data_IF_122999588714
#
_entry.id   IF_122999588714
#
_cell.length_a   1.000
_cell.length_b   1.000
_cell.length_c   1.000
_cell.angle_alpha   90.00
_cell.angle_beta   90.00
_cell.angle_gamma   90.00
#
_symmetry.space_group_name_H-M   'P 1'
#
loop_
_entity.id
_entity.type
_entity.pdbx_description
1 polymer ?
#
# COMPACT_ATOMS: atom_id res chain seq x y z
N UNK A 1 -12.42 -25.87 8.42
CA UNK A 1 -13.60 -26.46 7.42
C UNK A 1 -14.51 -25.34 6.53
N UNK A 2 -13.94 -24.36 6.74
CA UNK A 2 -14.17 -23.48 5.17
C UNK A 2 -14.03 -22.54 3.96
N UNK A 3 -12.47 -23.44 4.01
CA UNK A 3 -11.40 -23.67 2.64
C UNK A 3 -11.91 -24.55 1.44
N UNK A 4 -12.93 -25.42 2.06
CA UNK A 4 -13.58 -26.43 0.89
C UNK A 4 -14.40 -26.00 0.66
N UNK A 5 -15.17 -25.02 0.95
CA UNK A 5 -16.55 -24.39 0.77
C UNK A 5 -16.33 -23.45 -0.26
N UNK A 6 -14.63 -22.48 -0.84
CA UNK A 6 -14.58 -21.73 -1.43
C UNK A 6 -13.69 -21.98 -2.54
N UNK A 7 -13.46 -23.52 -2.69
CA UNK A 7 -12.69 -24.07 -3.88
C UNK A 7 -13.70 -23.78 -4.72
N UNK A 8 -13.39 -23.07 -6.31
CA UNK A 8 -14.08 -23.26 -7.29
C UNK A 8 -15.22 -22.26 -7.17
N UNK A 9 -15.21 -21.24 -5.89
CA UNK A 9 -16.30 -20.36 -6.26
C UNK A 9 -15.75 -19.10 -7.01
N UNK A 10 -16.81 -18.41 -7.38
CA UNK A 10 -16.06 -17.64 -8.74
C UNK A 10 -17.13 -16.72 -8.02
N UNK A 11 -16.98 -15.19 -8.26
CA UNK A 11 -17.53 -13.86 -8.07
C UNK A 11 -17.63 -13.12 -9.54
N UNK A 12 -18.43 -12.20 -10.20
CA UNK A 12 -18.41 -11.58 -11.38
C UNK A 12 -18.09 -10.27 -10.28
N UNK A 13 -17.06 -9.67 -11.61
CA UNK A 13 -16.58 -8.55 -11.19
C UNK A 13 -16.52 -7.18 -12.35
N UNK A 14 -17.35 -6.04 -12.05
CA UNK A 14 -17.82 -5.05 -13.22
C UNK A 14 -16.44 -4.01 -12.73
N UNK A 15 -15.97 -3.63 -13.72
CA UNK A 15 -14.94 -2.42 -13.90
C UNK A 15 -16.00 -0.96 -14.77
N UNK A 16 -16.42 -0.93 -14.38
CA UNK A 16 -16.89 0.83 -14.89
C UNK A 16 -15.97 1.86 -15.48
N UNK A 17 -15.95 1.54 -16.73
CA UNK A 17 -14.65 2.48 -17.34
C UNK A 17 -15.10 4.46 -17.17
N UNK A 18 -16.06 4.92 -17.34
CA UNK A 18 -16.66 5.78 -17.01
C UNK A 18 -16.32 6.86 -15.63
N UNK A 19 -16.80 5.77 -14.69
CA UNK A 19 -16.42 6.12 -13.14
C UNK A 19 -15.03 5.82 -12.66
N UNK A 20 -14.67 5.11 -12.59
CA UNK A 20 -13.57 4.27 -12.33
C UNK A 20 -13.57 3.43 -10.93
N UNK A 21 -14.84 2.74 -10.78
CA UNK A 21 -15.36 2.05 -10.39
C UNK A 21 -15.70 0.63 -10.34
N UNK A 22 -15.47 -0.34 -8.80
CA UNK A 22 -15.58 -1.38 -9.29
C UNK A 22 -16.85 -2.26 -8.48
N UNK A 23 -17.53 -2.93 -9.12
CA UNK A 23 -18.61 -3.92 -8.51
C UNK A 23 -18.50 -5.38 -8.66
N UNK A 24 -18.86 -5.80 -7.31
CA UNK A 24 -18.54 -6.97 -7.33
C UNK A 24 -19.91 -8.15 -7.07
N UNK A 25 -20.60 -8.68 -7.30
CA UNK A 25 -21.66 -9.51 -7.11
C UNK A 25 -21.27 -10.87 -7.18
N UNK A 26 -22.03 -12.30 -6.60
CA UNK A 26 -22.09 -13.13 -6.36
C UNK A 26 -22.13 -14.27 -7.71
N UNK A 27 -23.08 -13.34 -8.58
CA UNK A 27 -23.77 -14.00 -9.60
C UNK A 27 -24.07 -13.29 -10.97
N UNK A 28 -24.01 -13.85 -11.96
CA UNK A 28 -24.55 -12.79 -13.11
C UNK A 28 -25.67 -12.71 -13.49
N UNK A 29 -26.83 -13.31 -12.53
CA UNK A 29 -28.24 -13.46 -12.24
C UNK A 29 -28.41 -11.90 -11.69
N UNK A 30 -28.08 -11.99 -10.80
CA UNK A 30 -27.60 -10.52 -9.77
C UNK A 30 -27.44 -9.20 -10.25
N UNK A 31 -26.37 -9.54 -11.00
CA UNK A 31 -25.73 -8.70 -11.84
C UNK A 31 -26.65 -8.02 -13.33
N UNK A 32 -27.61 -9.02 -13.53
CA UNK A 32 -28.51 -8.50 -15.11
C UNK A 32 -30.24 -8.00 -14.32
N UNK A 33 -30.03 -8.42 -12.61
CA UNK A 33 -31.35 -7.66 -12.33
C UNK A 33 -31.52 -6.64 -11.67
N UNK A 34 -29.51 -6.22 -11.48
CA UNK A 34 -29.30 -4.79 -11.13
C UNK A 34 -29.19 -3.68 -12.25
N UNK A 35 -29.08 -4.55 -13.59
CA UNK A 35 -29.03 -3.74 -14.57
C UNK A 35 -29.60 -4.67 -15.64
N UNK A 36 -30.49 -4.38 -16.14
CA UNK A 36 -31.28 -4.99 -17.66
C UNK A 36 -30.97 -4.81 -18.47
N UNK A 37 -30.67 -3.78 -18.83
CA UNK A 37 -29.43 -3.59 -20.45
C UNK A 37 -28.75 -4.93 -20.63
N UNK A 38 -28.49 -5.52 -20.15
CA UNK A 38 -27.34 -6.68 -19.98
C UNK A 38 -28.22 -7.55 -19.97
N UNK A 39 -27.93 -8.48 -21.10
CA UNK A 39 -28.09 -9.81 -21.37
C UNK A 39 -27.41 -11.34 -20.70
N UNK A 40 -28.00 -11.65 -19.94
CA UNK A 40 -27.11 -12.89 -19.32
C UNK A 40 -26.56 -14.07 -20.12
N UNK A 41 -28.09 -14.25 -20.58
CA UNK A 41 -27.30 -15.35 -22.35
C UNK A 41 -26.20 -15.13 -22.66
N UNK A 42 -25.95 -13.42 -23.29
CA UNK A 42 -25.14 -13.22 -24.26
C UNK A 42 -23.77 -13.19 -23.28
N UNK A 43 -24.00 -12.51 -21.97
CA UNK A 43 -22.40 -12.39 -21.15
C UNK A 43 -22.34 -14.15 -20.45
N UNK A 44 -22.95 -15.01 -20.21
CA UNK A 44 -22.72 -15.97 -19.85
C UNK A 44 -22.16 -16.59 -20.80
N UNK A 45 -22.39 -16.76 -22.16
CA UNK A 45 -21.48 -17.40 -23.81
C UNK A 45 -20.18 -16.90 -23.58
N UNK A 46 -19.72 -15.22 -23.62
CA UNK A 46 -18.82 -14.97 -23.40
C UNK A 46 -17.98 -15.50 -22.44
N UNK A 47 -18.49 -15.19 -21.26
CA UNK A 47 -17.63 -15.50 -20.07
C UNK A 47 -16.86 -16.98 -20.22
N UNK A 48 -18.03 -17.72 -20.27
CA UNK A 48 -17.93 -19.37 -20.41
C UNK A 48 -16.98 -20.06 -21.89
N UNK A 49 -16.63 -19.50 -22.41
CA UNK A 49 -15.86 -20.25 -23.82
C UNK A 49 -14.40 -20.19 -23.35
N UNK A 50 -14.43 -18.76 -23.30
CA UNK A 50 -12.16 -18.60 -23.23
C UNK A 50 -12.05 -18.29 -21.99
N UNK A 51 -13.10 -17.73 -20.96
CA UNK A 51 -12.68 -17.03 -19.89
C UNK A 51 -11.93 -15.60 -20.40
N UNK A 52 -12.53 -15.04 -21.57
CA UNK A 52 -12.47 -13.65 -21.62
C UNK A 52 -12.90 -12.73 -20.87
N UNK A 53 -12.42 -11.66 -21.18
CA UNK A 53 -13.58 -10.28 -19.85
C UNK A 53 -14.41 -10.25 -21.16
N UNK A 54 -15.65 -9.72 -20.60
CA UNK A 54 -16.91 -8.75 -21.72
C UNK A 54 -16.02 -7.53 -21.80
N UNK A 55 -15.58 -7.10 -22.71
CA UNK A 55 -15.35 -5.40 -22.56
C UNK A 55 -16.59 -5.01 -23.98
N UNK A 56 -17.31 -3.18 -23.71
CA UNK A 56 -17.84 -2.64 -23.90
C UNK A 56 -17.07 -1.26 -23.82
N UNK A 57 -17.64 -0.34 -24.26
CA UNK A 57 -17.19 1.04 -24.00
C UNK A 57 -17.93 1.85 -22.79
N UNK A 58 -18.06 1.34 -22.00
CA UNK A 58 -19.11 1.13 -20.71
C UNK A 58 -18.61 0.57 -19.68
N UNK A 59 -18.45 -0.98 -19.91
CA UNK A 59 -17.94 -2.01 -18.55
C UNK A 59 -17.28 -2.90 -18.85
N UNK A 60 -16.05 -3.80 -18.11
CA UNK A 60 -15.71 -4.37 -18.70
C UNK A 60 -16.03 -5.45 -17.06
N UNK A 61 -16.50 -6.67 -17.75
CA UNK A 61 -17.30 -7.68 -16.63
C UNK A 61 -15.91 -9.09 -17.01
N UNK A 62 -16.47 -9.55 -15.53
CA UNK A 62 -14.87 -10.71 -15.69
C UNK A 62 -15.47 -11.42 -14.36
N UNK A 63 -14.96 -13.26 -14.53
CA UNK A 63 -15.06 -13.76 -13.84
C UNK A 63 -13.89 -14.10 -12.54
N UNK A 64 -13.85 -14.01 -11.38
CA UNK A 64 -12.32 -14.16 -10.91
C UNK A 64 -12.69 -14.96 -9.70
N UNK A 65 -11.99 -15.78 -9.48
CA UNK A 65 -12.13 -16.94 -8.39
C UNK A 65 -11.78 -16.13 -6.57
N UNK A 66 -12.36 -16.67 -6.40
CA UNK A 66 -12.64 -15.88 -4.54
C UNK A 66 -11.02 -16.15 -4.06
N UNK A 67 -10.01 -15.31 -3.79
CA UNK A 67 -9.04 -15.49 -3.24
C UNK A 67 -8.92 -15.58 -1.59
N UNK A 68 -9.03 -16.78 -0.52
CA UNK A 68 -9.55 -16.59 0.44
C UNK A 68 -8.59 -16.03 1.30
N UNK A 69 -7.49 -16.61 0.87
CA UNK A 69 -6.02 -16.28 1.63
C UNK A 69 -5.25 -14.96 0.77
N UNK A 70 -4.81 -13.49 2.02
CA UNK A 70 -4.35 -12.65 1.42
C UNK A 70 -2.74 -13.50 0.40
N UNK A 71 -2.76 -12.99 -0.86
CA UNK A 71 -1.70 -13.11 -1.62
C UNK A 71 -0.59 -12.79 -0.73
N UNK A 72 0.32 -13.68 -0.01
CA UNK A 72 1.81 -13.87 0.49
C UNK A 72 2.55 -13.08 -0.73
N UNK A 73 2.91 -11.90 -0.44
CA UNK A 73 3.91 -11.16 -0.96
C UNK A 73 5.00 -12.09 -1.23
N UNK A 74 5.39 -13.00 -1.55
CA UNK A 74 6.95 -13.88 -2.05
C UNK A 74 6.49 -14.38 -3.57
N UNK A 75 6.28 -13.84 -4.39
CA UNK A 75 7.26 -14.53 -5.68
C UNK A 75 8.59 -13.93 -5.30
N UNK A 76 9.54 -14.68 -5.49
CA UNK A 76 10.98 -14.21 -5.75
C UNK A 76 11.53 -13.32 -6.54
N UNK A 77 10.23 -12.73 -7.05
CA UNK A 77 10.62 -11.64 -8.65
C UNK A 77 10.04 -10.16 -8.26
N UNK A 78 9.22 -10.44 -7.30
CA UNK A 78 8.74 -8.96 -6.83
C UNK A 78 8.63 -8.58 -5.32
N UNK A 79 9.88 -8.40 -4.88
CA UNK A 79 9.80 -7.33 -3.74
C UNK A 79 10.02 -7.80 -2.61
N UNK A 80 10.81 -8.85 -1.70
CA UNK A 80 10.83 -8.74 -0.50
C UNK A 80 11.56 -7.12 -0.15
N UNK A 81 10.98 -6.89 0.75
CA UNK A 81 11.82 -5.28 1.09
C UNK A 81 12.67 -6.25 2.20
N UNK A 82 14.35 -6.24 1.32
CA UNK A 82 15.44 -6.63 1.59
C UNK A 82 16.10 -5.50 3.01
N UNK A 83 15.69 -4.95 3.94
CA UNK A 83 15.91 -4.56 5.21
C UNK A 83 17.16 -5.68 5.13
N UNK A 84 18.54 -5.05 4.86
CA UNK A 84 19.71 -5.55 5.35
C UNK A 84 20.65 -5.08 6.54
N UNK A 85 21.03 -4.85 7.33
CA UNK A 85 21.71 -4.31 8.06
C UNK A 85 22.76 -3.53 7.30
N UNK A 86 23.17 -2.60 7.58
CA UNK A 86 24.57 -1.70 6.79
C UNK A 86 25.83 -1.53 7.88
N UNK A 87 26.41 -3.20 8.04
CA UNK A 87 27.29 -3.12 9.39
C UNK A 87 28.33 -2.97 8.63
N UNK A 88 29.01 -2.22 9.15
CA UNK A 88 30.19 -1.88 8.97
C UNK A 88 31.26 -1.86 9.68
N UNK A 89 32.45 -2.89 9.70
CA UNK A 89 33.36 -3.46 10.46
C UNK A 89 34.73 -2.56 10.33
N UNK A 90 34.93 -1.37 11.39
CA UNK A 90 36.35 -0.71 11.08
C UNK A 90 36.79 -1.33 12.41
N UNK A 91 38.39 -0.91 12.57
CA UNK A 91 38.92 -1.07 14.32
C UNK A 91 38.07 0.33 14.63
N UNK A 92 37.83 0.63 15.89
CA UNK A 92 37.48 1.56 16.68
C UNK A 92 38.13 2.78 16.75
N UNK A 93 39.29 2.56 16.85
CA UNK A 93 39.91 4.01 16.32
C UNK A 93 40.37 4.68 15.47
N UNK A 94 39.82 3.96 14.01
CA UNK A 94 39.96 4.41 13.16
C UNK A 94 38.02 4.20 12.36
N UNK A 95 37.22 4.30 12.90
CA UNK A 95 36.04 4.70 12.58
C UNK A 95 35.32 6.11 12.92
N UNK A 96 35.68 7.18 13.66
CA UNK A 96 35.65 8.15 13.45
C UNK A 96 34.16 8.50 13.37
N UNK A 97 33.31 7.66 13.65
CA UNK A 97 32.11 7.58 13.71
C UNK A 97 31.06 9.31 14.09
N UNK A 98 31.69 9.95 15.10
CA UNK A 98 31.18 11.19 15.44
C UNK A 98 31.80 12.60 14.43
N UNK A 99 32.69 12.58 13.26
CA UNK A 99 33.07 13.36 12.94
C UNK A 99 31.79 13.07 11.46
N UNK A 100 31.33 11.76 10.89
CA UNK A 100 30.94 11.47 9.77
C UNK A 100 29.41 11.65 10.41
N UNK A 101 28.71 11.61 11.39
CA UNK A 101 27.71 11.79 11.71
C UNK A 101 27.10 12.94 12.13
N UNK A 102 28.18 14.01 12.36
CA UNK A 102 28.12 15.61 12.43
C UNK A 102 27.58 15.70 10.73
N UNK A 103 29.18 15.22 10.16
CA UNK A 103 28.75 15.90 8.62
C UNK A 103 27.22 15.48 7.80
N UNK A 104 27.33 14.30 8.33
CA UNK A 104 25.81 13.73 7.81
C UNK A 104 24.52 14.05 8.16
N UNK A 105 24.43 14.61 9.69
CA UNK A 105 23.42 15.75 9.92
C UNK A 105 23.43 16.57 9.28
N UNK A 106 24.37 17.81 9.26
CA UNK A 106 24.43 19.09 8.59
C UNK A 106 24.65 19.04 7.12
N UNK A 107 24.05 17.27 6.06
CA UNK A 107 24.33 17.71 5.14
C UNK A 107 22.35 17.29 5.10
N UNK A 108 21.45 16.69 6.14
CA UNK A 108 19.86 16.57 5.87
C UNK A 108 19.62 18.08 5.91
N UNK A 109 18.20 17.92 4.94
CA UNK A 109 17.60 19.44 5.27
C UNK A 109 17.09 19.87 7.16
N UNK A 110 17.22 21.09 6.90
CA UNK A 110 16.73 21.70 8.24
C UNK A 110 15.81 21.02 9.19
N UNK A 111 14.50 20.80 8.22
CA UNK A 111 12.87 19.98 8.74
C UNK A 111 13.67 18.76 9.12
N UNK A 112 14.46 17.75 8.66
CA UNK A 112 14.85 16.67 9.23
C UNK A 112 15.55 16.71 10.60
N UNK A 113 16.46 17.49 10.53
CA UNK A 113 17.28 18.02 11.53
C UNK A 113 16.60 18.39 12.80
N UNK A 114 15.63 19.00 12.43
CA UNK A 114 14.82 19.43 13.15
C UNK A 114 14.23 18.58 14.09
N UNK A 115 13.11 17.47 13.45
CA UNK A 115 12.84 16.33 13.36
C UNK A 115 13.39 15.29 14.46
N UNK A 116 14.62 15.51 13.95
CA UNK A 116 15.35 14.69 14.82
C UNK A 116 16.00 15.08 16.75
N UNK A 117 16.41 16.09 16.47
CA UNK A 117 16.79 16.62 17.65
C UNK A 117 15.37 16.48 18.74
N UNK A 118 13.68 17.08 17.74
CA UNK A 118 12.79 17.43 18.85
C UNK A 118 12.33 15.45 19.07
N UNK A 119 12.60 14.39 18.54
CA UNK A 119 12.57 13.20 18.66
C UNK A 119 13.72 13.07 19.91
N UNK A 120 14.58 13.21 20.26
CA UNK A 120 15.74 12.71 20.53
C UNK A 120 15.15 13.43 22.42
N UNK A 121 15.10 14.82 21.90
CA UNK A 121 14.70 15.88 23.15
C UNK A 121 13.24 14.88 23.66
N UNK A 122 12.09 14.13 23.18
CA UNK A 122 11.21 13.66 24.01
C UNK A 122 11.51 12.50 24.58
N UNK A 123 12.69 11.50 23.93
CA UNK A 123 12.83 10.66 24.90
C UNK A 123 13.46 10.87 25.98
N UNK A 124 14.18 11.95 26.04
CA UNK A 124 14.40 12.91 27.56
C UNK A 124 13.62 13.00 28.40
N UNK A 125 12.52 13.32 28.16
CA UNK A 125 11.29 13.56 28.69
C UNK A 125 10.85 12.46 30.04
N UNK A 126 10.34 13.19 31.30
CA UNK A 126 9.61 12.29 32.22
C UNK A 126 8.55 11.96 31.29
N UNK A 127 8.00 10.70 31.91
CA UNK A 127 6.25 10.26 31.72
C UNK A 127 5.79 11.70 32.30
N UNK A 128 4.65 12.24 31.15
CA UNK A 128 4.17 13.00 31.77
C UNK A 128 4.27 14.77 31.72
N UNK A 129 5.68 14.93 31.62
CA UNK A 129 6.38 15.98 31.00
C UNK A 129 6.27 16.53 29.62
N UNK A 130 5.99 17.91 29.67
CA UNK A 130 5.90 18.62 28.49
C UNK A 130 6.89 19.20 28.28
N UNK A 131 7.49 18.89 26.83
CA UNK A 131 8.42 20.08 26.05
C UNK A 131 8.32 21.36 26.74
N UNK A 132 9.36 21.98 27.08
CA UNK A 132 9.69 23.51 27.18
C UNK A 132 9.52 24.29 25.64
N UNK A 133 8.58 24.48 25.44
CA UNK A 133 9.03 25.93 24.00
C UNK A 133 9.45 27.40 24.10
N UNK A 134 9.92 27.58 25.32
CA UNK A 134 10.75 29.00 25.86
C UNK A 134 11.66 29.13 24.84
N UNK A 135 12.40 28.29 24.24
CA UNK A 135 13.64 28.15 23.56
C UNK A 135 13.22 28.63 21.92
N UNK A 136 12.03 28.72 21.28
CA UNK A 136 11.43 28.38 19.93
C UNK A 136 11.94 30.23 19.64
N UNK A 137 12.84 30.58 19.03
CA UNK A 137 13.38 31.45 18.31
C UNK A 137 12.37 31.39 17.31
N UNK A 138 11.15 31.97 16.46
CA UNK A 138 10.96 32.16 14.91
C UNK A 138 11.33 32.84 14.03
N UNK A 139 12.59 31.96 13.19
CA UNK A 139 13.30 32.66 12.60
C UNK A 139 12.62 33.24 11.43
N UNK A 140 12.22 34.70 11.39
CA UNK A 140 11.87 35.25 10.31
C UNK A 140 12.18 34.27 8.79
N UNK A 141 11.82 34.09 7.61
CA UNK A 141 11.57 33.75 6.55
C UNK A 141 11.64 35.05 5.98
N UNK A 142 12.48 36.20 5.52
CA UNK A 142 12.70 36.91 4.77
C UNK A 142 12.42 36.43 3.26
N UNK A 143 11.48 36.85 2.80
CA UNK A 143 11.57 36.15 0.65
C UNK A 143 12.50 36.80 0.34
#
# INVERSE_FOLDING_TARGET
>A
MSETILKGKRIVLIHWKKQNQVEVFSNLKNFCLSYPQYNYNTLNNYLSKDKIAFENDLVRVERKEIIAKPKSNLTPSEGTRNIAPVVRKVPMKKADDEVRDLRYWLSQPVNKRAEAVTFLVSQMLKKGQRMDKTAINKIRTEQ
#
